data_IF_091393889093
#
_entry.id   IF_091393889093
#
_cell.length_a   1.000
_cell.length_b   1.000
_cell.length_c   1.000
_cell.angle_alpha   90.00
_cell.angle_beta   90.00
_cell.angle_gamma   90.00
#
_symmetry.space_group_name_H-M   'P 1'
#
loop_
_entity.id
_entity.type
_entity.pdbx_description
1 polymer ?
#
# COMPACT_ATOMS: atom_id res chain seq x y z
N UNK A 1 -15.72 -17.03 5.56
CA UNK A 1 -15.42 -16.02 4.46
C UNK A 1 -16.16 -16.52 3.18
N UNK A 2 -16.69 -15.55 2.83
CA UNK A 2 -17.23 -15.52 1.26
C UNK A 2 -15.72 -15.80 0.22
N UNK A 3 -15.93 -17.17 -0.50
CA UNK A 3 -15.33 -17.32 -1.49
C UNK A 3 -15.19 -16.24 -2.61
N UNK A 4 -14.42 -15.44 -2.93
CA UNK A 4 -14.37 -14.92 -4.28
C UNK A 4 -15.38 -15.69 -5.35
N UNK A 5 -15.55 -15.15 -6.16
CA UNK A 5 -16.32 -15.76 -7.01
C UNK A 5 -16.82 -14.86 -8.75
N UNK A 6 -16.21 -15.34 -9.55
CA UNK A 6 -16.40 -14.91 -11.04
C UNK A 6 -17.13 -13.90 -11.20
N UNK A 7 -18.69 -14.11 -10.77
CA UNK A 7 -19.77 -13.27 -10.55
C UNK A 7 -20.10 -11.71 -10.01
N UNK A 8 -18.97 -11.81 -8.91
CA UNK A 8 -18.59 -10.79 -8.17
C UNK A 8 -17.52 -9.77 -8.49
N UNK A 9 -17.01 -10.46 -9.44
CA UNK A 9 -15.87 -9.76 -10.13
C UNK A 9 -16.35 -9.25 -11.18
N UNK A 10 -16.94 -9.36 -11.78
CA UNK A 10 -17.96 -9.08 -13.30
C UNK A 10 -18.62 -8.20 -12.45
N UNK A 11 -19.39 -8.23 -11.82
CA UNK A 11 -20.40 -7.35 -10.89
C UNK A 11 -19.26 -5.59 -10.21
N UNK A 12 -18.26 -6.22 -10.13
CA UNK A 12 -17.57 -4.65 -9.73
C UNK A 12 -16.54 -4.17 -10.91
N UNK A 13 -16.99 -5.02 -12.07
CA UNK A 13 -16.29 -4.34 -13.33
C UNK A 13 -14.04 -4.67 -13.05
N UNK A 14 -14.05 -5.95 -12.57
CA UNK A 14 -12.63 -6.11 -12.55
C UNK A 14 -12.33 -7.03 -13.43
N UNK A 15 -13.34 -7.18 -14.84
CA UNK A 15 -12.75 -7.55 -16.42
C UNK A 15 -11.96 -6.52 -16.82
N UNK A 16 -12.87 -5.51 -17.12
CA UNK A 16 -12.48 -4.43 -17.62
C UNK A 16 -11.13 -3.93 -17.43
N UNK A 17 -9.76 -4.66 -18.92
CA UNK A 17 -8.71 -3.95 -19.05
C UNK A 17 -8.29 -2.10 -19.38
N UNK A 18 -7.02 -2.17 -19.76
CA UNK A 18 -6.69 -0.92 -20.22
C UNK A 18 -7.00 -0.73 -22.30
N UNK A 19 -7.12 0.29 -22.40
CA UNK A 19 -7.38 0.57 -23.58
C UNK A 19 -6.01 0.15 -24.50
N UNK A 20 -6.61 -0.52 -26.26
CA UNK A 20 -5.75 -1.07 -27.23
C UNK A 20 -4.10 0.01 -26.87
N UNK A 21 -4.25 1.28 -27.08
CA UNK A 21 -3.60 2.63 -27.23
C UNK A 21 -2.71 2.77 -26.12
N UNK A 22 -3.22 2.22 -24.87
CA UNK A 22 -2.51 2.44 -23.64
C UNK A 22 -2.26 0.98 -22.40
N UNK A 23 -2.08 0.10 -23.48
CA UNK A 23 -1.86 -1.67 -22.52
C UNK A 23 -0.48 -1.55 -22.83
N UNK A 24 0.27 -2.85 -21.43
CA UNK A 24 1.29 -3.11 -21.31
C UNK A 24 1.54 -4.27 -22.03
N UNK A 25 2.47 -4.45 -23.30
CA UNK A 25 2.83 -6.24 -23.79
C UNK A 25 2.54 -7.10 -22.85
N UNK A 26 3.30 -7.04 -21.76
CA UNK A 26 3.48 -8.00 -20.87
C UNK A 26 2.58 -8.51 -19.93
N UNK A 27 1.31 -7.35 -20.37
CA UNK A 27 -0.36 -8.44 -20.06
C UNK A 27 -0.70 -9.88 -20.65
N UNK A 28 0.09 -9.47 -21.92
CA UNK A 28 -0.83 -10.22 -23.12
C UNK A 28 -0.93 -11.90 -22.40
N UNK A 29 -0.32 -12.20 -21.54
CA UNK A 29 -0.50 -13.79 -20.81
C UNK A 29 -2.21 -13.54 -19.92
N UNK A 30 -2.50 -12.58 -19.51
CA UNK A 30 -3.63 -12.35 -18.92
C UNK A 30 -5.17 -11.62 -19.05
N UNK A 31 -4.82 -11.33 -20.68
CA UNK A 31 -5.97 -10.79 -21.57
C UNK A 31 -6.57 -12.17 -22.03
N UNK A 32 -7.97 -11.78 -22.09
CA UNK A 32 -8.83 -13.28 -22.54
C UNK A 32 -9.78 -13.01 -23.77
N UNK A 33 -9.88 -11.53 -23.83
CA UNK A 33 -10.52 -10.95 -25.48
C UNK A 33 -10.05 -9.66 -25.63
N UNK A 34 -10.10 -8.65 -26.60
CA UNK A 34 -10.57 -7.44 -26.47
C UNK A 34 -11.73 -7.41 -27.28
N UNK A 35 -12.54 -6.35 -26.81
CA UNK A 35 -13.84 -5.79 -26.89
C UNK A 35 -14.71 -4.63 -27.15
N UNK A 36 -14.71 -3.74 -27.84
CA UNK A 36 -14.80 -2.19 -27.64
C UNK A 36 -13.52 -1.26 -28.02
N UNK A 37 -12.54 -2.11 -28.14
CA UNK A 37 -11.06 -1.37 -27.96
C UNK A 37 -10.50 -0.79 -26.59
N UNK A 38 -11.26 -2.10 -25.92
CA UNK A 38 -10.72 -2.26 -24.17
C UNK A 38 -9.88 -3.73 -24.34
N UNK A 39 -9.11 -4.30 -23.86
CA UNK A 39 -8.76 -5.48 -23.31
C UNK A 39 -9.74 -6.22 -22.14
N UNK A 40 -10.08 -7.21 -22.12
CA UNK A 40 -10.90 -7.94 -20.79
C UNK A 40 -9.95 -8.82 -20.60
N UNK A 41 -9.78 -8.63 -19.01
CA UNK A 41 -8.99 -9.58 -18.33
C UNK A 41 -9.71 -10.76 -17.86
N UNK A 42 -8.71 -11.77 -17.95
CA UNK A 42 -9.14 -13.30 -17.52
C UNK A 42 -9.47 -13.21 -16.14
N UNK A 43 -10.67 -13.64 -15.68
CA UNK A 43 -11.22 -13.69 -14.29
C UNK A 43 -10.82 -14.95 -13.64
N UNK A 44 -10.54 -15.47 -14.28
CA UNK A 44 -10.39 -17.16 -13.93
C UNK A 44 -8.64 -17.33 -13.56
N UNK A 45 -8.07 -16.56 -14.44
CA UNK A 45 -6.14 -16.78 -13.98
C UNK A 45 -6.57 -15.95 -12.82
N UNK A 46 -7.41 -14.43 -12.77
CA UNK A 46 -7.36 -13.75 -11.46
C UNK A 46 -7.47 -14.36 -10.45
N UNK A 47 -8.45 -15.04 -10.69
CA UNK A 47 -8.64 -15.93 -8.91
C UNK A 47 -7.80 -16.60 -8.82
N UNK A 48 -6.88 -17.64 -9.97
CA UNK A 48 -6.04 -18.47 -8.99
C UNK A 48 -4.65 -17.67 -8.22
N UNK A 49 -4.47 -16.66 -9.28
CA UNK A 49 -3.51 -15.84 -8.53
C UNK A 49 -3.63 -15.27 -7.06
N UNK A 50 -5.04 -14.60 -7.03
CA UNK A 50 -5.93 -14.26 -5.51
C UNK A 50 -5.67 -15.15 -4.71
N UNK A 51 -6.05 -16.82 -5.19
CA UNK A 51 -6.00 -18.11 -4.10
C UNK A 51 -4.30 -18.23 -3.78
N UNK A 52 -3.02 -18.10 -4.84
CA UNK A 52 -1.82 -18.27 -4.88
C UNK A 52 -1.48 -17.60 -3.49
N UNK A 53 -1.76 -15.66 -3.55
CA UNK A 53 -1.24 -14.80 -2.33
C UNK A 53 -1.68 -14.65 -1.72
N UNK A 54 -2.85 -15.38 -1.53
CA UNK A 54 -3.85 -15.60 0.17
C UNK A 54 -2.98 -16.70 0.79
N UNK A 55 -2.98 -17.97 0.19
CA UNK A 55 -1.63 -19.22 0.88
C UNK A 55 -0.17 -18.37 1.10
N UNK A 56 0.30 -17.22 0.34
CA UNK A 56 1.53 -16.81 1.07
C UNK A 56 1.46 -16.24 1.77
N UNK A 57 0.23 -14.90 2.25
CA UNK A 57 0.09 -14.00 3.07
C UNK A 57 0.00 -14.45 4.16
N UNK A 58 -1.14 -15.94 4.23
CA UNK A 58 -1.16 -16.94 5.49
C UNK A 58 0.21 -17.35 5.89
N UNK A 59 1.19 -17.37 5.50
CA UNK A 59 2.24 -18.49 5.67
C UNK A 59 3.06 -17.65 6.35
N UNK A 60 2.96 -16.18 5.74
CA UNK A 60 3.89 -14.95 6.27
C UNK A 60 3.62 -14.79 7.63
N UNK A 61 2.24 -14.57 7.74
CA UNK A 61 1.73 -14.02 9.06
C UNK A 61 1.73 -15.65 10.02
N UNK A 62 1.67 -17.13 9.88
CA UNK A 62 2.01 -18.09 10.49
C UNK A 62 3.30 -17.74 11.13
N UNK A 63 4.45 -17.19 10.56
CA UNK A 63 5.67 -17.08 10.81
C UNK A 63 6.19 -15.98 11.85
N UNK A 64 4.94 -15.02 11.62
CA UNK A 64 5.08 -13.63 12.66
C UNK A 64 5.52 -12.63 12.05
N UNK A 65 5.38 -12.67 10.46
CA UNK A 65 5.83 -11.37 9.32
C UNK A 65 4.49 -10.78 9.28
N UNK A 66 5.16 -9.26 8.75
CA UNK A 66 4.55 -8.08 9.01
C UNK A 66 4.16 -8.24 7.57
N UNK A 67 3.00 -7.73 7.29
CA UNK A 67 2.42 -7.26 5.74
C UNK A 67 2.28 -5.27 6.00
N UNK A 68 2.51 -5.04 4.78
CA UNK A 68 2.17 -3.74 4.70
C UNK A 68 1.56 -3.65 3.56
N UNK A 69 0.11 -2.98 3.81
CA UNK A 69 -0.76 -2.59 3.03
C UNK A 69 -0.92 -1.16 2.79
N UNK A 70 -0.60 -0.63 0.68
CA UNK A 70 -0.49 0.58 0.37
C UNK A 70 -1.73 0.58 -0.55
N UNK A 71 -2.90 1.64 -0.20
CA UNK A 71 -3.59 1.85 -1.30
C UNK A 71 -3.60 3.52 -1.23
N UNK A 72 -2.96 4.23 -2.19
CA UNK A 72 -3.13 5.84 -2.02
C UNK A 72 -4.03 5.87 -3.37
N UNK A 73 -4.86 5.36 -3.85
CA UNK A 73 -6.09 5.97 -4.74
C UNK A 73 -7.12 6.53 -3.87
N UNK A 74 -7.70 7.26 -4.20
CA UNK A 74 -8.78 8.17 -3.49
C UNK A 74 -9.79 7.03 -2.61
N UNK A 75 -10.36 6.80 -3.41
CA UNK A 75 -11.27 5.42 -3.63
C UNK A 75 -11.20 3.62 -2.57
N UNK A 76 -9.27 3.86 -2.97
CA UNK A 76 -9.19 2.54 -1.89
C UNK A 76 -8.71 2.91 -0.21
N UNK A 77 -8.10 4.45 0.05
CA UNK A 77 -8.24 4.63 1.07
C UNK A 77 -8.65 4.08 2.39
N UNK A 78 -9.83 4.57 2.92
CA UNK A 78 -10.60 4.34 3.40
C UNK A 78 -10.96 2.53 3.81
N UNK A 79 -10.90 1.70 3.08
CA UNK A 79 -10.72 0.57 2.66
C UNK A 79 -9.42 -0.06 3.02
N UNK A 80 -8.69 0.16 2.77
CA UNK A 80 -7.24 -0.26 2.93
C UNK A 80 -6.96 0.01 4.41
N UNK A 81 -7.07 1.10 4.87
CA UNK A 81 -6.95 1.86 6.62
C UNK A 81 -7.81 0.95 7.36
N UNK A 82 -9.02 0.92 7.37
CA UNK A 82 -10.05 -0.10 7.86
C UNK A 82 -9.58 -1.39 7.90
N UNK A 83 -9.49 -2.13 6.88
CA UNK A 83 -8.78 -3.66 6.61
C UNK A 83 -7.30 -3.99 7.50
N UNK A 84 -6.71 -3.01 7.05
CA UNK A 84 -5.40 -3.04 8.19
C UNK A 84 -5.48 -2.65 9.70
N UNK A 85 -6.41 -1.84 9.44
CA UNK A 85 -6.67 -1.72 11.17
C UNK A 85 -7.44 -3.20 12.05
N UNK A 86 -8.17 -3.66 11.11
CA UNK A 86 -8.63 -4.77 11.67
C UNK A 86 -8.03 -6.20 11.35
N UNK A 87 -6.63 -5.92 10.85
CA UNK A 87 -5.91 -7.14 11.03
C UNK A 87 -4.46 -6.67 11.61
N UNK A 88 -4.65 -5.81 12.17
CA UNK A 88 -3.46 -5.36 13.17
C UNK A 88 -2.12 -4.85 12.75
N UNK A 89 -2.18 -4.85 11.38
CA UNK A 89 -0.65 -4.37 10.35
C UNK A 89 -0.86 -3.02 9.74
N UNK A 90 0.32 -3.03 8.72
CA UNK A 90 0.95 -1.66 8.56
C UNK A 90 -0.07 -0.80 7.50
N UNK A 91 0.12 -0.09 7.18
CA UNK A 91 -0.75 0.70 6.05
C UNK A 91 0.03 2.32 5.50
N UNK A 92 -0.16 2.19 4.15
CA UNK A 92 0.32 3.78 3.76
C UNK A 92 -0.41 4.15 2.69
N UNK A 93 -1.94 4.94 3.17
CA UNK A 93 -3.00 5.49 2.53
C UNK A 93 -2.59 6.71 1.78
N UNK A 94 -1.95 7.82 2.11
CA UNK A 94 -1.99 8.96 1.62
C UNK A 94 -0.66 9.33 0.68
N UNK A 95 0.75 9.12 0.63
CA UNK A 95 1.72 9.29 -0.64
C UNK A 95 2.46 8.28 -0.22
N UNK A 96 2.88 7.24 -1.60
CA UNK A 96 4.39 6.19 -0.43
C UNK A 96 5.47 7.28 -0.88
N UNK A 97 6.28 7.65 0.13
CA UNK A 97 7.63 8.19 -0.03
C UNK A 97 9.05 7.42 -0.56
N UNK A 98 9.51 8.16 -1.71
CA UNK A 98 10.84 7.24 -1.97
C UNK A 98 11.77 7.30 -1.02
N UNK A 99 12.16 5.77 -1.25
CA UNK A 99 13.25 5.68 0.05
C UNK A 99 12.43 4.74 1.12
N UNK A 100 11.24 4.73 1.38
CA UNK A 100 10.24 3.78 2.38
C UNK A 100 10.59 2.25 2.71
N UNK A 101 11.42 1.66 1.83
CA UNK A 101 11.77 0.43 1.52
C UNK A 101 13.39 0.57 1.31
N UNK A 102 13.98 1.08 0.54
CA UNK A 102 15.35 1.68 0.43
C UNK A 102 16.27 1.93 1.32
N UNK A 103 15.69 2.69 2.03
CA UNK A 103 16.11 4.02 2.73
C UNK A 103 15.16 4.39 4.27
N UNK A 104 14.48 3.00 4.68
CA UNK A 104 13.91 2.76 6.00
C UNK A 104 14.50 3.84 7.16
N UNK A 105 16.10 3.98 7.61
CA UNK A 105 16.76 4.64 8.42
C UNK A 105 16.59 6.02 8.16
N UNK A 106 16.25 6.17 7.23
CA UNK A 106 15.73 7.92 7.00
C UNK A 106 13.88 8.22 7.61
N UNK A 107 12.91 7.37 7.03
CA UNK A 107 11.60 7.23 7.58
C UNK A 107 11.63 7.25 8.76
N UNK A 108 12.14 6.43 9.46
CA UNK A 108 12.61 6.37 10.85
C UNK A 108 12.62 7.35 11.48
N UNK A 109 13.92 8.49 11.28
CA UNK A 109 14.16 9.66 11.63
C UNK A 109 12.69 10.61 11.46
N UNK A 110 12.33 10.27 10.27
CA UNK A 110 10.87 10.88 10.28
C UNK A 110 9.70 10.72 11.44
N UNK A 111 9.46 9.93 11.68
CA UNK A 111 8.73 9.26 12.43
C UNK A 111 9.04 9.12 13.73
N UNK A 112 10.14 9.21 14.50
CA UNK A 112 10.44 9.70 15.35
C UNK A 112 10.43 11.13 16.18
N UNK A 113 10.37 12.26 14.78
CA UNK A 113 9.92 13.37 14.90
C UNK A 113 8.56 13.63 15.23
N UNK A 114 7.30 12.75 14.51
CA UNK A 114 6.18 12.95 14.63
C UNK A 114 6.00 12.20 16.19
N UNK A 115 6.54 11.33 16.78
CA UNK A 115 6.47 11.19 18.05
C UNK A 115 7.00 11.98 19.04
N UNK A 116 7.82 12.95 18.78
CA UNK A 116 8.24 14.18 19.43
C UNK A 116 7.67 15.00 19.68
N UNK A 117 7.14 15.52 17.98
CA UNK A 117 5.98 16.69 17.90
C UNK A 117 4.10 16.27 18.16
N UNK A 118 3.77 14.74 18.80
CA UNK A 118 3.18 14.63 19.53
C UNK A 118 3.01 15.04 21.02
N UNK A 119 4.15 14.56 21.57
CA UNK A 119 4.10 15.21 22.93
C UNK A 119 4.37 16.44 22.94
N UNK A 120 3.56 16.97 24.35
CA UNK A 120 2.76 18.23 24.34
C UNK A 120 3.98 18.66 25.33
N UNK A 121 4.36 18.23 26.14
CA UNK A 121 5.51 18.04 27.44
C UNK A 121 7.17 17.86 26.56
N UNK A 122 6.88 18.10 25.02
CA UNK A 122 8.59 18.08 24.39
C UNK A 122 9.08 19.20 24.80
N UNK A 123 10.75 18.78 24.76
CA UNK A 123 11.29 20.41 24.92
C UNK A 123 11.04 20.83 23.91
N UNK A 124 10.90 20.44 22.46
CA UNK A 124 10.89 21.27 21.15
C UNK A 124 9.76 22.66 21.74
N UNK A 125 8.89 22.59 22.48
CA UNK A 125 7.45 23.22 22.56
C UNK A 125 7.90 24.39 23.76
N UNK A 126 8.92 24.26 24.35
CA UNK A 126 9.47 25.15 25.50
C UNK A 126 10.18 26.14 24.80
N UNK A 127 9.78 27.28 25.52
CA UNK A 127 10.36 28.94 24.95
C UNK A 127 10.12 29.03 23.29
N UNK A 128 8.75 28.36 22.99
CA UNK A 128 8.74 28.93 21.38
C UNK A 128 7.30 30.05 21.27
N UNK A 129 7.21 30.67 20.50
CA UNK A 129 6.10 31.79 20.28
C UNK A 129 5.00 31.46 19.56
N UNK A 130 4.00 31.74 19.90
CA UNK A 130 3.05 31.55 19.05
C UNK A 130 2.69 31.04 17.38
N UNK A 131 3.54 31.49 16.86
CA UNK A 131 3.54 31.55 15.47
C UNK A 131 4.60 30.34 15.40
N UNK A 132 5.41 30.29 16.12
CA UNK A 132 6.32 28.63 15.75
C UNK A 132 5.39 27.89 16.03
N UNK A 133 5.21 27.52 17.39
CA UNK A 133 3.93 26.63 17.98
C UNK A 133 3.09 26.22 16.60
N UNK A 134 2.31 26.82 16.12
CA UNK A 134 1.53 26.84 14.67
C UNK A 134 2.26 25.88 13.79
N UNK A 135 3.97 26.66 13.57
CA UNK A 135 4.61 26.28 12.54
C UNK A 135 4.89 24.95 12.66
N UNK A 136 5.03 23.92 14.09
CA UNK A 136 5.41 22.82 14.45
C UNK A 136 4.11 22.09 14.32
N UNK A 137 2.52 22.65 14.70
CA UNK A 137 1.31 21.77 14.69
C UNK A 137 1.36 21.77 13.01
N UNK A 138 1.36 22.85 12.14
CA UNK A 138 1.28 22.04 10.60
C UNK A 138 2.18 20.83 10.41
N UNK A 139 3.42 20.75 11.06
CA UNK A 139 4.75 20.10 10.59
C UNK A 139 4.14 18.60 11.06
N UNK A 140 3.59 18.71 12.47
CA UNK A 140 2.74 17.41 13.00
C UNK A 140 1.94 17.10 12.47
N UNK A 141 0.70 17.36 11.84
CA UNK A 141 -0.21 17.01 10.95
C UNK A 141 0.35 16.45 9.30
N UNK A 142 1.35 17.41 8.49
CA UNK A 142 1.55 16.87 7.63
C UNK A 142 2.35 15.38 7.79
N UNK A 143 3.34 15.15 8.53
CA UNK A 143 3.98 14.01 9.01
C UNK A 143 3.25 12.72 10.03
N UNK A 144 1.95 13.03 10.81
CA UNK A 144 0.67 12.32 10.80
C UNK A 144 0.19 11.58 9.45
N UNK A 145 -0.16 12.26 8.19
CA UNK A 145 -0.51 11.78 7.25
C UNK A 145 0.07 11.14 6.71
N UNK A 146 1.39 11.14 6.74
CA UNK A 146 2.55 10.24 5.87
C UNK A 146 2.83 8.98 6.64
N UNK A 147 2.68 9.35 8.13
CA UNK A 147 3.18 8.19 9.32
C UNK A 147 2.50 7.33 9.92
N UNK A 148 1.37 7.90 9.85
CA UNK A 148 0.28 6.93 10.89
C UNK A 148 0.07 5.81 10.75
N UNK A 149 0.14 5.10 9.72
CA UNK A 149 -0.16 4.07 9.64
C UNK A 149 0.93 2.99 9.95
N UNK A 150 2.01 3.83 10.09
CA UNK A 150 3.31 2.85 10.06
C UNK A 150 4.61 3.35 10.83
N UNK A 151 3.41 3.60 11.90
CA UNK A 151 3.95 4.68 13.51
C UNK A 151 4.93 3.28 14.46
N UNK A 152 4.95 2.53 13.85
CA UNK A 152 4.76 1.64 15.16
C UNK A 152 5.91 0.24 14.10
N UNK A 153 5.87 0.79 13.13
CA UNK A 153 6.67 -0.94 12.33
C UNK A 153 7.89 -0.43 12.66
N UNK A 154 8.79 -1.18 13.96
CA UNK A 154 10.47 -1.67 14.27
C UNK A 154 11.11 -2.09 12.50
N UNK A 155 10.42 -2.87 11.69
CA UNK A 155 11.61 -3.99 10.78
C UNK A 155 10.89 -3.18 9.40
N UNK A 156 11.34 -3.67 8.31
CA UNK A 156 10.96 -3.71 7.12
C UNK A 156 9.99 -4.74 7.12
N UNK A 157 8.55 -4.63 6.26
CA UNK A 157 7.69 -5.78 6.51
C UNK A 157 8.02 -6.74 5.47
N UNK A 158 7.59 -7.96 5.74
CA UNK A 158 8.03 -9.42 4.64
C UNK A 158 7.03 -9.36 3.92
N UNK A 159 5.93 -8.82 3.28
CA UNK A 159 4.85 -8.39 2.31
C UNK A 159 4.58 -7.55 2.08
N UNK A 160 4.11 -7.20 0.93
CA UNK A 160 3.44 -5.66 0.46
C UNK A 160 2.65 -6.34 -0.19
N UNK A 161 1.02 -6.01 0.20
CA UNK A 161 -0.34 -5.25 -0.69
C UNK A 161 -0.57 -4.50 -0.87
N UNK A 162 -0.19 -4.09 -2.39
CA UNK A 162 -0.81 -3.14 -3.09
C UNK A 162 -1.94 -2.98 -3.87
N UNK A 163 -2.56 -2.08 -3.65
CA UNK A 163 -4.14 -1.95 -4.12
C UNK A 163 -3.50 -0.63 -5.42
N UNK A 164 -3.75 -1.07 -6.82
CA UNK A 164 -2.88 0.16 -7.54
C UNK A 164 -1.79 0.59 -7.72
N UNK A 165 -1.12 0.01 -9.02
CA UNK A 165 0.54 -0.59 -8.98
C UNK A 165 1.11 0.46 -9.54
N UNK A 166 0.77 2.05 -9.67
CA UNK A 166 1.89 2.86 -10.35
C UNK A 166 2.71 2.95 -9.60
N UNK A 167 2.76 3.03 -8.67
CA UNK A 167 4.12 3.32 -7.07
C UNK A 167 5.68 2.13 -7.84
N UNK A 168 5.02 0.87 -8.27
CA UNK A 168 5.98 0.21 -9.02
C UNK A 168 7.06 0.36 -10.08
N UNK A 169 6.89 0.91 -10.69
CA UNK A 169 7.55 1.56 -11.57
C UNK A 169 9.08 1.30 -11.38
N UNK A 170 9.44 2.45 -10.22
CA UNK A 170 10.59 3.19 -9.43
C UNK A 170 11.24 1.77 -8.57
N UNK A 171 10.39 0.78 -8.19
CA UNK A 171 10.84 -0.07 -7.32
C UNK A 171 11.50 -1.40 -7.55
N UNK A 172 10.91 -2.09 -8.57
CA UNK A 172 11.22 -3.35 -9.47
C UNK A 172 12.35 -3.42 -9.47
N UNK A 173 13.37 -2.74 -10.32
CA UNK A 173 14.40 -2.52 -10.79
C UNK A 173 15.49 -2.73 -9.92
N UNK A 174 15.44 -2.52 -8.49
CA UNK A 174 16.67 -2.25 -7.46
C UNK A 174 16.30 -3.46 -6.12
N UNK A 175 17.30 -4.62 -6.53
CA UNK A 175 17.08 -5.91 -5.34
C UNK A 175 16.20 -6.60 -5.13
N UNK A 176 16.66 -8.08 -5.12
CA UNK A 176 15.50 -9.13 -5.21
C UNK A 176 15.10 -8.95 -3.50
N UNK A 177 14.12 -8.33 -3.23
CA UNK A 177 13.37 -8.39 -1.71
C UNK A 177 12.57 -10.15 -1.58
N UNK A 178 12.99 -10.79 -1.35
CA UNK A 178 12.54 -12.42 -1.41
C UNK A 178 11.40 -11.77 -0.30
N UNK A 179 10.24 -12.43 -0.50
CA UNK A 179 9.38 -12.62 0.28
C UNK A 179 8.05 -11.34 -0.32
N UNK A 180 8.62 -10.07 -0.93
CA UNK A 180 7.61 -9.78 -1.52
C UNK A 180 6.18 -9.79 -2.34
N UNK A 181 4.81 -9.89 -1.89
CA UNK A 181 4.02 -10.57 -2.65
C UNK A 181 3.00 -8.94 -3.41
N UNK A 182 3.21 -8.91 -4.36
CA UNK A 182 2.17 -7.89 -5.33
C UNK A 182 1.09 -8.65 -5.39
N UNK A 183 -0.17 -7.59 -5.20
CA UNK A 183 -1.35 -8.64 -5.62
C UNK A 183 -1.65 -6.88 -5.70
N UNK A 184 -1.82 -6.59 -7.22
CA UNK A 184 -2.55 -5.38 -7.75
C UNK A 184 -3.95 -5.76 -8.13
N UNK A 185 -5.27 -5.25 -7.11
CA UNK A 185 -6.16 -5.32 -7.57
C UNK A 185 -6.75 -3.45 -8.61
N UNK A 186 -6.43 -4.27 -9.44
CA UNK A 186 -6.86 -2.76 -10.49
C UNK A 186 -8.37 -2.40 -10.21
#
# INVERSE_FOLDING_TARGET
MDKMNIDKLLESGAHYGHPVSKWNPQFKPFIATKKNGIYIINLKLTLNYIDKALKEMIKIVENGGNILFVGTKPQAKDLVQTCADRCGMFYIVERWLGGTLTNFATIKKSIRRLVMLEKESSPIYKNKTKKERHMLNREKLKLSDLHRGIKDMKHLPNALFVSFSNIFKSTSNRGSFRGVIFITLE
#
